data_IF_830082417643
#
_entry.id   IF_830082417643
#
_cell.length_a   1.000
_cell.length_b   1.000
_cell.length_c   1.000
_cell.angle_alpha   90.00
_cell.angle_beta   90.00
_cell.angle_gamma   90.00
#
_symmetry.space_group_name_H-M   'P 1'
#
loop_
_entity.id
_entity.type
_entity.pdbx_description
1 polymer ?
#
# COMPACT_ATOMS: atom_id res chain seq x y z
N UNK A 1 41.16 -12.56 16.11
CA UNK A 1 40.12 -13.20 15.67
C UNK A 1 40.46 -13.06 13.73
N UNK A 2 41.52 -14.05 12.95
CA UNK A 2 41.71 -14.01 11.26
C UNK A 2 39.90 -13.92 10.82
N UNK A 3 39.61 -12.95 9.94
CA UNK A 3 38.08 -12.68 8.86
C UNK A 3 38.60 -13.86 8.27
N UNK A 4 37.21 -14.59 8.37
CA UNK A 4 37.26 -15.77 7.16
C UNK A 4 36.97 -15.31 5.61
N UNK A 5 38.09 -15.44 5.18
CA UNK A 5 38.09 -14.99 3.66
C UNK A 5 37.00 -15.11 2.33
N UNK A 6 36.90 -16.57 2.22
CA UNK A 6 36.14 -17.53 1.70
C UNK A 6 34.51 -17.98 2.63
N UNK A 7 33.98 -18.15 1.97
CA UNK A 7 32.47 -18.46 2.23
C UNK A 7 32.13 -19.87 1.04
N UNK A 8 31.19 -20.74 1.83
CA UNK A 8 30.40 -21.73 1.01
C UNK A 8 29.20 -21.45 0.68
N UNK A 9 28.79 -21.33 -0.01
CA UNK A 9 27.40 -21.18 -0.55
C UNK A 9 26.29 -21.37 0.84
N UNK A 10 26.17 -22.19 1.95
CA UNK A 10 25.25 -22.21 2.88
C UNK A 10 25.72 -21.32 3.49
N UNK A 11 27.45 -21.06 3.80
CA UNK A 11 27.79 -20.55 5.00
C UNK A 11 27.03 -18.73 4.74
N UNK A 12 27.11 -18.66 3.17
CA UNK A 12 27.30 -17.36 3.06
C UNK A 12 25.77 -16.71 3.21
N UNK A 13 25.05 -17.77 2.60
CA UNK A 13 23.60 -17.90 2.67
C UNK A 13 22.77 -17.32 4.12
N UNK A 14 23.18 -18.26 5.20
CA UNK A 14 23.24 -17.98 6.33
C UNK A 14 23.05 -16.84 6.86
N UNK A 15 24.48 -16.03 6.67
CA UNK A 15 24.79 -14.97 7.14
C UNK A 15 23.59 -13.74 6.56
N UNK A 16 23.15 -13.89 5.77
CA UNK A 16 22.22 -13.49 4.94
C UNK A 16 20.69 -13.04 5.20
N UNK A 17 20.66 -14.73 6.27
CA UNK A 17 19.27 -15.11 6.19
C UNK A 17 18.44 -15.58 5.32
N UNK A 18 19.39 -15.87 4.02
CA UNK A 18 18.51 -16.76 2.75
C UNK A 18 18.98 -18.08 2.79
N UNK A 19 18.27 -18.42 1.59
CA UNK A 19 18.38 -19.82 1.27
C UNK A 19 19.71 -20.07 0.15
N UNK A 20 20.18 -21.28 0.13
CA UNK A 20 21.28 -21.80 -0.86
C UNK A 20 20.38 -21.87 -2.03
N UNK A 21 19.02 -22.25 -2.32
CA UNK A 21 18.73 -21.62 -3.83
C UNK A 21 18.14 -20.55 -4.07
N UNK A 22 18.03 -19.66 -3.26
CA UNK A 22 17.93 -17.94 -3.81
C UNK A 22 19.53 -17.19 -3.95
N UNK A 23 20.66 -17.96 -3.62
CA UNK A 23 21.96 -17.72 -4.24
C UNK A 23 21.88 -18.47 -5.24
N UNK A 24 21.54 -19.85 -5.86
CA UNK A 24 21.65 -20.32 -7.00
C UNK A 24 20.55 -19.69 -7.83
N UNK A 25 19.81 -18.89 -7.61
CA UNK A 25 18.37 -18.45 -8.48
C UNK A 25 19.60 -16.44 -8.70
N UNK A 26 19.99 -16.09 -8.26
CA UNK A 26 20.71 -15.04 -8.28
C UNK A 26 22.08 -15.19 -8.92
N UNK A 27 22.50 -16.11 -9.24
CA UNK A 27 23.59 -16.37 -10.15
C UNK A 27 23.02 -17.07 -11.67
N UNK A 28 21.99 -17.74 -11.72
CA UNK A 28 21.28 -18.21 -12.42
C UNK A 28 20.76 -17.03 -13.49
N UNK A 29 20.25 -15.70 -12.99
CA UNK A 29 19.99 -14.84 -13.38
C UNK A 29 20.78 -13.63 -13.51
N UNK A 30 21.69 -14.12 -13.12
CA UNK A 30 23.27 -12.95 -13.14
C UNK A 30 23.21 -11.94 -12.45
N UNK A 31 22.14 -11.62 -10.95
CA UNK A 31 22.36 -10.58 -10.16
C UNK A 31 23.50 -10.46 -9.39
N UNK A 32 24.19 -12.12 -8.75
CA UNK A 32 24.64 -12.55 -7.88
C UNK A 32 25.00 -13.34 -8.38
N UNK A 33 26.59 -13.39 -8.41
CA UNK A 33 27.31 -14.59 -9.42
C UNK A 33 28.38 -15.04 -8.01
N UNK A 34 29.01 -16.29 -7.94
CA UNK A 34 29.74 -16.71 -6.78
C UNK A 34 31.55 -15.90 -7.29
N UNK A 35 32.17 -15.61 -6.31
CA UNK A 35 33.35 -15.65 -6.87
C UNK A 35 34.40 -16.46 -7.55
N UNK A 36 34.22 -17.52 -7.32
CA UNK A 36 34.43 -18.38 -8.27
C UNK A 36 33.77 -20.07 -8.08
N UNK A 37 33.68 -20.56 -9.30
CA UNK A 37 33.62 -22.06 -8.36
C UNK A 37 34.84 -22.94 -8.78
N UNK A 38 34.67 -23.91 -7.64
CA UNK A 38 35.86 -24.70 -7.23
C UNK A 38 36.13 -26.05 -8.69
N UNK A 39 37.53 -26.81 -8.06
CA UNK A 39 37.25 -28.12 -8.70
C UNK A 39 36.09 -28.95 -8.91
N UNK A 40 35.70 -29.13 -7.74
CA UNK A 40 34.58 -29.98 -6.93
C UNK A 40 32.89 -29.38 -7.71
N UNK A 41 33.08 -28.44 -8.46
CA UNK A 41 31.97 -27.39 -8.56
C UNK A 41 31.02 -26.79 -7.54
N UNK A 42 31.70 -26.74 -6.31
CA UNK A 42 30.86 -26.24 -5.24
C UNK A 42 30.98 -24.07 -5.66
N UNK A 43 30.12 -23.61 -5.31
CA UNK A 43 30.33 -22.25 -5.48
C UNK A 43 30.60 -21.79 -4.18
N UNK A 44 32.43 -20.66 -4.28
CA UNK A 44 32.29 -19.95 -2.98
C UNK A 44 32.43 -18.57 -3.39
N UNK A 45 32.39 -18.00 -2.33
CA UNK A 45 31.68 -16.68 -2.10
C UNK A 45 32.95 -16.01 -1.36
N UNK A 46 33.15 -14.86 -1.60
CA UNK A 46 34.32 -13.98 -0.69
C UNK A 46 33.49 -12.99 0.14
N UNK A 47 34.17 -12.33 1.24
CA UNK A 47 34.16 -11.38 1.98
C UNK A 47 33.47 -10.13 1.27
N UNK A 48 34.55 -9.83 0.17
CA UNK A 48 34.44 -8.74 -0.93
C UNK A 48 33.23 -8.26 -1.08
N UNK A 49 32.38 -9.49 -1.28
CA UNK A 49 30.75 -9.56 -1.87
C UNK A 49 29.77 -9.29 -1.19
N UNK A 50 30.31 -8.99 0.18
CA UNK A 50 29.14 -8.77 1.42
C UNK A 50 28.31 -7.55 0.74
N UNK A 51 28.90 -6.67 0.73
CA UNK A 51 28.54 -5.42 0.40
C UNK A 51 27.99 -5.20 -0.81
N UNK A 52 27.23 -5.63 -2.00
CA UNK A 52 27.11 -6.09 -2.74
C UNK A 52 25.91 -6.74 -2.39
N UNK A 53 26.13 -7.90 -1.84
CA UNK A 53 24.56 -8.34 -1.33
C UNK A 53 23.97 -7.84 -0.34
N UNK A 54 24.50 -6.97 0.92
CA UNK A 54 23.78 -6.05 1.05
C UNK A 54 22.86 -4.82 0.70
N UNK A 55 23.35 -4.53 -0.62
CA UNK A 55 23.17 -3.80 -0.77
C UNK A 55 21.54 -4.36 -2.08
N UNK A 56 21.80 -5.59 -2.33
CA UNK A 56 20.75 -6.23 -3.24
C UNK A 56 19.51 -6.34 -1.95
N UNK A 57 20.11 -6.82 -0.93
CA UNK A 57 18.80 -6.88 -0.26
C UNK A 57 18.17 -6.12 0.39
N UNK A 58 19.03 -4.92 0.83
CA UNK A 58 18.27 -3.65 1.04
C UNK A 58 17.30 -2.72 0.11
N UNK A 59 17.50 -3.19 -1.43
CA UNK A 59 16.65 -2.73 -2.36
C UNK A 59 15.55 -3.72 -2.84
N UNK A 60 15.96 -4.95 -2.53
CA UNK A 60 14.38 -5.74 -2.14
C UNK A 60 13.45 -5.66 -1.20
N UNK A 61 14.09 -5.35 0.19
CA UNK A 61 13.50 -5.11 1.15
C UNK A 61 12.31 -3.70 1.22
N UNK A 62 12.89 -3.33 0.24
CA UNK A 62 12.06 -1.35 0.01
C UNK A 62 10.75 -1.83 -1.57
N UNK A 63 11.10 -3.36 -1.65
CA UNK A 63 10.10 -3.52 -2.89
C UNK A 63 10.47 -3.63 -4.07
N UNK A 64 11.73 -3.36 -4.73
CA UNK A 64 12.16 -3.81 -5.67
C UNK A 64 12.14 -5.04 -6.41
N UNK A 65 11.79 -5.12 -7.53
CA UNK A 65 11.76 -6.55 -8.28
C UNK A 65 13.20 -6.57 -8.49
N UNK A 66 13.45 -8.05 -8.90
CA UNK A 66 14.81 -8.22 -8.87
C UNK A 66 15.10 -7.57 -10.66
N UNK A 67 14.65 -7.46 -11.48
CA UNK A 67 14.87 -7.05 -13.01
C UNK A 67 15.39 -5.55 -12.30
N UNK A 68 14.67 -4.68 -11.84
CA UNK A 68 14.63 -3.21 -11.50
C UNK A 68 15.84 -3.44 -10.53
N UNK A 69 16.77 -3.97 -9.95
CA UNK A 69 17.87 -4.15 -8.99
C UNK A 69 18.53 -4.64 -9.82
N UNK A 70 18.59 -5.10 -10.84
CA UNK A 70 19.71 -5.81 -11.87
C UNK A 70 20.17 -4.51 -12.55
N UNK A 71 19.11 -4.01 -13.15
CA UNK A 71 19.16 -2.70 -13.83
C UNK A 71 20.13 -1.43 -12.85
N UNK A 72 19.57 -1.21 -11.84
CA UNK A 72 20.29 -0.34 -10.90
C UNK A 72 21.72 -0.70 -11.02
N UNK A 73 22.04 -1.92 -10.53
CA UNK A 73 23.49 -2.85 -10.44
C UNK A 73 24.61 -2.72 -11.66
N UNK A 74 23.74 -2.77 -12.76
CA UNK A 74 24.49 -2.58 -14.12
C UNK A 74 24.30 -1.12 -15.03
N UNK A 75 23.61 -0.25 -14.73
CA UNK A 75 23.40 1.09 -15.34
C UNK A 75 24.97 1.71 -14.77
N UNK A 76 25.42 2.29 -15.79
CA UNK A 76 26.37 3.57 -15.04
C UNK A 76 25.60 5.14 -15.37
N UNK A 77 24.50 5.18 -16.03
CA UNK A 77 23.97 6.44 -15.87
C UNK A 77 23.09 6.58 -14.67
N UNK A 78 23.81 7.84 -13.78
CA UNK A 78 22.98 8.48 -13.01
C UNK A 78 21.70 8.53 -13.25
N UNK A 79 20.69 9.51 -14.22
CA UNK A 79 19.61 9.76 -14.56
C UNK A 79 18.61 8.55 -14.97
N UNK A 80 19.61 7.46 -14.82
CA UNK A 80 18.73 6.29 -15.20
C UNK A 80 18.47 5.48 -13.53
N UNK A 81 19.88 5.67 -13.05
CA UNK A 81 19.23 5.24 -11.58
C UNK A 81 18.41 5.98 -10.74
N UNK A 82 18.27 7.26 -11.01
CA UNK A 82 17.41 8.28 -10.51
C UNK A 82 15.97 8.07 -10.75
N UNK A 83 15.53 7.63 -12.17
CA UNK A 83 14.18 7.58 -12.51
C UNK A 83 13.87 5.92 -12.28
N UNK A 84 14.77 5.10 -11.89
CA UNK A 84 14.01 3.95 -11.07
C UNK A 84 13.83 3.87 -9.80
N UNK A 85 14.27 4.65 -9.24
CA UNK A 85 13.91 4.96 -7.45
C UNK A 85 13.08 6.11 -8.06
N UNK A 86 12.70 6.82 -8.27
CA UNK A 86 11.60 7.72 -8.88
C UNK A 86 9.99 6.58 -8.63
N UNK A 87 10.25 6.19 -9.55
CA UNK A 87 9.18 4.56 -9.98
C UNK A 87 8.85 3.82 -8.67
N UNK A 88 9.77 3.62 -8.00
CA UNK A 88 9.67 3.17 -7.10
C UNK A 88 9.18 3.61 -6.17
N UNK A 89 9.43 4.62 -5.58
CA UNK A 89 8.68 5.72 -4.50
C UNK A 89 7.45 5.95 -4.90
N UNK A 90 6.93 6.17 -6.41
CA UNK A 90 5.93 6.79 -6.43
C UNK A 90 5.00 5.35 -6.45
N UNK A 91 5.39 4.03 -6.93
CA UNK A 91 5.17 2.73 -6.45
C UNK A 91 4.26 2.75 -4.65
N UNK A 92 5.19 3.00 -3.83
CA UNK A 92 5.50 3.00 -2.05
C UNK A 92 4.25 4.36 -2.11
N UNK A 93 4.13 5.28 -2.53
CA UNK A 93 3.24 6.09 -2.26
C UNK A 93 1.66 5.66 -2.61
N UNK A 94 1.60 5.29 -3.49
CA UNK A 94 0.48 4.57 -4.19
C UNK A 94 0.19 2.93 -3.07
N UNK A 95 1.02 2.23 -2.82
CA UNK A 95 0.51 1.60 -1.56
C UNK A 95 0.54 1.92 -0.38
N UNK A 96 1.10 3.34 0.28
CA UNK A 96 0.77 3.84 1.14
C UNK A 96 -0.72 4.15 1.21
N UNK A 97 -1.31 5.13 0.46
CA UNK A 97 -2.71 5.59 0.17
C UNK A 97 -3.19 4.32 0.41
N UNK A 98 -3.23 3.08 -0.19
CA UNK A 98 -3.88 1.59 -0.42
C UNK A 98 -4.23 1.79 1.04
N UNK A 99 -3.31 1.34 1.76
CA UNK A 99 -2.71 0.97 3.59
C UNK A 99 -4.13 1.53 4.47
N UNK A 100 -3.57 2.97 3.92
CA UNK A 100 -4.44 4.03 4.87
C UNK A 100 -6.07 3.81 4.75
N UNK A 101 -5.91 3.65 3.50
CA UNK A 101 -7.81 3.82 3.08
C UNK A 101 -8.10 1.83 3.77
N UNK A 102 -7.64 0.88 3.59
CA UNK A 102 -7.91 -0.65 3.98
C UNK A 102 -7.92 -0.19 5.19
N UNK A 103 -6.84 0.52 5.97
CA UNK A 103 -7.24 0.66 7.79
C UNK A 103 -8.20 1.30 8.03
N UNK A 104 -8.50 2.78 7.49
CA UNK A 104 -9.83 3.30 7.58
C UNK A 104 -11.30 2.29 7.88
N UNK A 105 -11.48 1.21 6.26
CA UNK A 105 -12.59 0.75 6.36
C UNK A 105 -12.01 -0.04 7.29
N UNK A 106 -11.16 -0.76 8.18
CA UNK A 106 -11.02 -1.76 8.99
C UNK A 106 -11.88 -1.42 10.56
N UNK A 107 -11.12 0.32 10.57
CA UNK A 107 -11.72 1.29 11.76
C UNK A 107 -13.13 1.05 12.09
N UNK A 108 -13.87 1.22 10.53
CA UNK A 108 -14.96 1.77 10.36
C UNK A 108 -15.85 0.52 10.51
N UNK A 109 -15.59 -0.76 10.07
CA UNK A 109 -16.02 -2.24 10.24
C UNK A 109 -16.37 -2.41 11.57
N UNK A 110 -15.13 -1.89 12.54
CA UNK A 110 -14.67 -2.38 13.88
C UNK A 110 -15.91 -1.47 14.88
N UNK A 111 -15.70 -0.30 14.24
CA UNK A 111 -16.97 0.79 15.17
C UNK A 111 -18.41 0.12 14.76
N UNK A 112 -18.93 0.14 13.54
CA UNK A 112 -20.09 -0.52 13.12
C UNK A 112 -20.74 -1.94 13.92
N UNK A 113 -19.44 -3.22 13.77
CA UNK A 113 -19.94 -3.97 14.92
C UNK A 113 -19.92 -3.47 16.31
N UNK A 114 -18.84 -2.74 16.92
CA UNK A 114 -19.04 -2.35 18.65
C UNK A 114 -20.66 -1.66 18.18
N UNK A 115 -20.92 -0.60 17.63
CA UNK A 115 -22.68 -0.41 17.89
C UNK A 115 -23.21 -1.66 17.50
N UNK A 116 -23.78 -2.38 16.85
CA UNK A 116 -24.58 -3.18 16.58
C UNK A 116 -24.33 -4.73 18.07
N UNK A 117 -23.07 -4.73 18.65
CA UNK A 117 -23.24 -5.51 19.53
C UNK A 117 -23.55 -5.14 21.19
N UNK A 118 -23.56 -3.78 21.26
CA UNK A 118 -23.33 -2.91 22.37
C UNK A 118 -24.98 -2.46 22.50
N UNK A 119 -25.78 -1.69 21.65
CA UNK A 119 -26.27 -1.10 21.66
C UNK A 119 -27.79 -1.67 21.05
N UNK A 120 -28.47 -2.54 20.74
CA UNK A 120 -29.70 -3.27 19.96
C UNK A 120 -29.72 -4.48 20.03
N UNK A 121 -31.00 -4.49 20.38
CA UNK A 121 -31.55 -6.28 20.85
C UNK A 121 -31.63 -6.44 18.93
N UNK A 122 -31.53 -7.97 18.83
CA UNK A 122 -31.71 -8.30 17.69
C UNK A 122 -33.78 -8.46 17.11
N UNK A 123 -33.81 -8.61 16.04
CA UNK A 123 -34.99 -8.41 15.56
C UNK A 123 -35.92 -6.93 15.90
N UNK A 124 -35.26 -5.69 16.76
CA UNK A 124 -36.27 -5.06 16.97
C UNK A 124 -35.87 -3.45 16.14
N UNK A 125 -36.77 -2.17 15.81
CA UNK A 125 -36.37 -1.50 15.04
C UNK A 125 -36.28 -0.56 16.15
N UNK A 126 -35.08 0.28 16.19
CA UNK A 126 -34.61 1.66 16.63
C UNK A 126 -34.74 2.96 16.06
N UNK A 127 -35.73 3.86 16.93
CA UNK A 127 -35.33 5.56 16.08
C UNK A 127 -34.38 5.66 16.95
N UNK A 128 -33.41 6.92 16.46
CA UNK A 128 -32.75 7.48 17.15
C UNK A 128 -32.61 9.40 16.55
N UNK A 129 -32.98 9.80 17.09
CA UNK A 129 -31.89 11.31 17.02
C UNK A 129 -30.46 11.43 16.90
N UNK A 130 -29.84 11.88 15.90
CA UNK A 130 -28.60 12.17 15.72
C UNK A 130 -28.49 13.34 15.96
N UNK A 131 -27.08 13.85 16.67
CA UNK A 131 -26.51 15.26 16.32
C UNK A 131 -26.28 15.54 14.51
N UNK A 132 -26.41 16.88 14.01
CA UNK A 132 -26.15 17.08 12.64
C UNK A 132 -24.39 17.18 13.02
N UNK A 133 -24.01 15.92 11.70
CA UNK A 133 -22.94 15.69 11.42
C UNK A 133 -22.82 16.21 10.30
N UNK A 134 -20.90 16.50 10.07
CA UNK A 134 -20.44 16.71 8.83
C UNK A 134 -19.14 15.64 8.07
N UNK A 135 -19.75 16.05 6.78
CA UNK A 135 -19.56 14.90 5.99
C UNK A 135 -18.46 15.19 4.71
N UNK A 136 -17.07 14.77 4.23
CA UNK A 136 -16.94 14.99 3.02
C UNK A 136 -18.10 13.93 1.78
N UNK A 137 -17.91 14.67 0.90
CA UNK A 137 -19.31 14.39 -0.02
C UNK A 137 -18.12 14.22 -1.29
N UNK A 138 -18.49 13.17 -2.09
CA UNK A 138 -17.71 12.99 -3.55
C UNK A 138 -19.01 12.31 -4.66
N UNK A 139 -19.25 12.88 -5.40
CA UNK A 139 -20.42 12.99 -6.83
C UNK A 139 -19.56 11.73 -7.23
N UNK A 140 -21.12 10.92 -7.65
CA UNK A 140 -20.60 9.90 -8.90
C UNK A 140 -19.78 10.33 -9.98
N UNK A 141 -18.87 9.89 -10.81
CA UNK A 141 -18.56 10.33 -11.96
C UNK A 141 -19.24 9.34 -13.12
N UNK A 142 -20.41 10.02 -14.01
CA UNK A 142 -21.13 9.20 -14.72
C UNK A 142 -20.59 8.28 -15.68
N UNK A 143 -19.51 9.08 -16.07
CA UNK A 143 -18.68 8.18 -17.33
C UNK A 143 -18.08 7.03 -16.92
N UNK A 144 -17.49 6.71 -15.72
CA UNK A 144 -17.56 4.85 -15.62
C UNK A 144 -18.57 4.60 -15.64
N UNK A 145 -17.98 3.02 -15.33
CA UNK A 145 -18.59 1.99 -14.88
C UNK A 145 -19.09 2.18 -13.94
N UNK A 146 -20.37 1.26 -13.11
CA UNK A 146 -20.97 1.31 -11.71
C UNK A 146 -19.59 0.94 -10.47
N UNK A 147 -18.82 -0.29 -10.80
CA UNK A 147 -17.66 -0.36 -9.81
C UNK A 147 -16.37 0.83 -9.69
N UNK A 148 -16.04 1.02 -10.99
CA UNK A 148 -15.03 2.27 -10.67
C UNK A 148 -15.91 3.43 -10.95
N UNK A 149 -17.11 3.68 -11.20
CA UNK A 149 -17.82 4.82 -10.04
C UNK A 149 -17.48 5.11 -8.60
N UNK A 150 -17.87 3.91 -8.07
CA UNK A 150 -17.95 3.82 -7.34
C UNK A 150 -17.12 4.11 -5.97
N UNK A 151 -15.91 3.18 -6.71
CA UNK A 151 -14.10 3.28 -6.31
C UNK A 151 -13.97 4.66 -6.46
N UNK A 152 -13.76 5.31 -7.40
CA UNK A 152 -13.53 6.53 -7.84
C UNK A 152 -14.18 7.55 -6.50
N UNK A 153 -14.98 7.52 -5.99
CA UNK A 153 -15.87 8.72 -5.56
C UNK A 153 -15.30 8.03 -3.68
N UNK A 154 -15.29 7.26 -3.50
CA UNK A 154 -14.60 6.16 -2.45
C UNK A 154 -13.21 6.87 -2.20
N UNK A 155 -12.64 6.45 -3.06
CA UNK A 155 -11.30 6.95 -2.98
C UNK A 155 -11.01 8.52 -2.90
N UNK A 156 -11.90 9.71 -3.56
CA UNK A 156 -11.80 10.76 -3.38
C UNK A 156 -11.97 11.66 -2.23
N UNK A 157 -13.31 10.56 -1.54
CA UNK A 157 -13.35 10.83 0.05
C UNK A 157 -12.41 10.60 1.00
N UNK A 158 -11.64 9.51 0.80
CA UNK A 158 -10.64 8.67 1.66
C UNK A 158 -9.34 9.97 1.40
N UNK A 159 -8.98 10.69 -0.28
CA UNK A 159 -7.94 12.18 -0.45
C UNK A 159 -8.45 13.08 0.58
N UNK A 160 -9.34 13.44 0.56
CA UNK A 160 -10.09 14.40 1.28
C UNK A 160 -9.67 14.15 3.01
N UNK A 161 -9.86 12.99 3.34
CA UNK A 161 -9.93 12.34 4.60
C UNK A 161 -8.37 12.59 5.11
N UNK A 162 -7.36 12.40 4.54
CA UNK A 162 -5.84 11.95 4.53
C UNK A 162 -5.72 13.60 4.76
N UNK A 163 -5.84 14.55 3.92
CA UNK A 163 -5.65 15.81 4.18
C UNK A 163 -5.79 16.17 5.38
N UNK A 164 -6.18 16.08 6.37
CA UNK A 164 -7.16 16.71 7.21
C UNK A 164 -6.83 16.20 8.20
N UNK A 165 -5.40 16.23 9.05
CA UNK A 165 -4.81 15.71 10.24
C UNK A 165 -5.24 15.33 11.65
N UNK A 166 -6.52 15.81 11.31
CA UNK A 166 -7.27 16.16 13.15
C UNK A 166 -8.67 15.83 12.86
N UNK A 167 -9.19 15.00 11.64
CA UNK A 167 -10.28 14.49 10.95
C UNK A 167 -10.39 13.21 11.98
N UNK A 168 -11.45 13.09 12.76
CA UNK A 168 -11.80 11.70 13.12
C UNK A 168 -12.97 11.06 12.25
N UNK A 169 -12.76 10.14 11.24
CA UNK A 169 -13.84 9.29 10.82
C UNK A 169 -14.70 8.24 11.37
N UNK A 170 -15.81 8.62 11.12
CA UNK A 170 -16.83 8.38 11.76
C UNK A 170 -17.65 7.11 10.82
N UNK A 171 -17.80 7.07 9.87
CA UNK A 171 -18.64 6.51 9.16
C UNK A 171 -18.67 6.82 7.44
N UNK A 172 -19.09 5.75 6.84
CA UNK A 172 -19.25 6.39 5.01
C UNK A 172 -20.34 5.17 4.65
N UNK A 173 -20.48 5.83 3.98
CA UNK A 173 -22.13 5.47 2.74
C UNK A 173 -22.34 5.99 1.27
N UNK A 174 -23.25 5.29 0.97
CA UNK A 174 -23.51 5.83 -0.31
C UNK A 174 -24.80 6.83 0.07
N UNK A 175 -24.86 7.94 -0.97
CA UNK A 175 -26.23 8.98 -0.62
C UNK A 175 -27.04 8.73 -2.00
N UNK A 176 -27.84 8.38 -2.13
CA UNK A 176 -28.56 8.59 -3.55
C UNK A 176 -29.70 10.16 -2.79
N UNK A 177 -29.52 10.71 -4.19
CA UNK A 177 -30.36 11.82 -4.56
C UNK A 177 -32.05 11.49 -4.02
N UNK A 178 -32.85 12.90 -3.51
CA UNK A 178 -34.47 12.46 -3.15
C UNK A 178 -35.30 12.02 -4.79
N UNK A 179 -35.66 11.01 -4.98
CA UNK A 179 -36.85 10.41 -6.08
C UNK A 179 -35.33 9.10 -6.82
N UNK A 180 -34.22 8.96 -6.45
CA UNK A 180 -33.40 8.32 -7.00
C UNK A 180 -33.96 6.83 -7.25
N UNK A 181 -34.44 6.01 -6.09
CA UNK A 181 -35.13 4.64 -6.58
C UNK A 181 -36.48 4.90 -7.68
N UNK A 182 -36.95 5.75 -8.35
CA UNK A 182 -37.96 5.93 -8.90
C UNK A 182 -37.27 6.80 -10.48
N UNK A 183 -36.26 6.63 -10.63
CA UNK A 183 -35.65 7.32 -11.71
C UNK A 183 -34.55 6.23 -12.61
N UNK A 184 -34.71 6.14 -13.87
CA UNK A 184 -33.99 5.60 -14.64
C UNK A 184 -32.49 5.46 -14.63
N UNK A 185 -31.81 6.71 -13.41
CA UNK A 185 -30.55 6.77 -13.73
C UNK A 185 -30.45 7.10 -12.21
N UNK A 186 -30.32 6.44 -11.28
CA UNK A 186 -30.47 6.35 -9.46
C UNK A 186 -29.04 7.00 -9.11
N UNK A 187 -28.17 7.18 -10.04
CA UNK A 187 -26.71 7.47 -9.83
C UNK A 187 -26.52 8.77 -9.87
N UNK A 188 -27.48 9.56 -10.55
CA UNK A 188 -26.93 10.77 -11.12
C UNK A 188 -28.03 12.15 -10.26
N UNK A 189 -26.63 12.65 -9.81
CA UNK A 189 -26.81 13.25 -8.49
C UNK A 189 -26.67 12.40 -7.34
N UNK A 190 -26.07 11.74 -7.03
CA UNK A 190 -25.88 10.61 -5.99
C UNK A 190 -24.06 10.60 -5.88
N UNK A 191 -24.17 10.31 -4.45
CA UNK A 191 -22.85 9.84 -4.46
C UNK A 191 -22.02 9.34 -3.07
N UNK A 192 -20.75 9.14 -2.99
CA UNK A 192 -20.59 8.43 -1.42
C UNK A 192 -19.87 9.90 -0.44
N UNK A 193 -20.38 9.38 0.75
CA UNK A 193 -19.91 10.39 2.33
C UNK A 193 -19.59 9.93 3.01
N UNK A 194 -18.41 10.48 3.37
CA UNK A 194 -17.91 10.06 4.97
C UNK A 194 -18.08 10.96 5.79
N UNK A 195 -18.76 10.58 6.78
CA UNK A 195 -18.73 11.07 7.97
C UNK A 195 -17.63 11.50 9.08
N UNK A 196 -17.27 12.87 9.04
CA UNK A 196 -16.25 13.55 10.13
C UNK A 196 -16.78 13.70 11.42
N UNK A 197 -15.71 13.82 12.32
CA UNK A 197 -15.71 14.65 13.59
C UNK A 197 -14.26 15.54 13.93
N UNK A 198 -14.67 16.80 14.42
CA UNK A 198 -13.49 17.81 14.81
C UNK A 198 -13.25 18.34 13.50
N UNK A 199 -13.59 18.18 12.05
CA UNK A 199 -13.41 19.56 11.58
C UNK A 199 -13.28 21.11 11.80
N UNK A 200 -12.61 21.72 11.65
CA UNK A 200 -12.61 23.00 12.69
C UNK A 200 -13.61 24.19 11.68
N UNK A 201 -14.76 24.76 12.38
CA UNK A 201 -15.19 25.90 11.53
C UNK A 201 -14.76 26.94 10.53
N UNK A 202 -13.54 27.09 10.60
CA UNK A 202 -12.57 28.35 9.81
C UNK A 202 -12.24 27.79 8.48
N UNK A 203 -12.29 26.31 8.30
CA UNK A 203 -11.80 25.71 7.05
C UNK A 203 -12.12 26.80 6.36
N UNK A 204 -11.47 26.60 4.69
CA UNK A 204 -11.60 27.45 3.91
C UNK A 204 -12.50 26.79 2.61
N UNK A 205 -12.99 25.79 2.62
CA UNK A 205 -13.72 24.49 1.74
C UNK A 205 -15.02 24.26 2.32
N UNK A 206 -15.45 24.83 3.61
CA UNK A 206 -16.48 24.75 4.54
C UNK A 206 -17.43 25.79 3.49
#
# INVERSE_FOLDING_TARGET
>A
MESKEFYTITEFAEMFNLTRQTLIHYDKIGLFKPARINQSGYRIYTREQKPKMIEIMQLKDSGMSLSDIMRVMETKSADSILSIFDAQIAKLDEQIVQFQMNKLITHHRKMYYQSLFGKYELNKIFISEEKERTAFYAPFDLSLDEDPMIDAAYRRCVELTLQYANVQFQGCGIVFRKGACHSDDPYRGSGVFFMIDNLSADHPNL
#
